data_IF_674926315611
#
_entry.id   IF_674926315611
#
_cell.length_a   1.000
_cell.length_b   1.000
_cell.length_c   1.000
_cell.angle_alpha   90.00
_cell.angle_beta   90.00
_cell.angle_gamma   90.00
#
_symmetry.space_group_name_H-M   'P 1'
#
loop_
_entity.id
_entity.type
_entity.pdbx_description
1 polymer ?
#
# COMPACT_ATOMS: atom_id res chain seq x y z
N UNK A 1 -16.86 11.08 -22.72
CA UNK A 1 -15.83 10.25 -21.78
C UNK A 1 -15.07 10.50 -21.12
N UNK A 2 -14.72 10.46 -19.77
CA UNK A 2 -14.16 10.87 -18.53
C UNK A 2 -12.61 11.14 -18.92
N UNK A 3 -12.26 12.24 -18.81
CA UNK A 3 -10.46 13.17 -19.39
C UNK A 3 -9.78 11.72 -18.91
N UNK A 4 -8.78 11.65 -19.14
CA UNK A 4 -7.62 10.45 -18.15
C UNK A 4 -7.29 11.26 -17.07
N UNK A 5 -6.87 10.94 -15.89
CA UNK A 5 -6.15 11.52 -14.95
C UNK A 5 -5.09 11.89 -15.08
N UNK A 6 -4.58 13.21 -15.42
CA UNK A 6 -3.28 13.96 -15.86
C UNK A 6 -2.66 14.00 -14.18
N UNK A 7 -1.65 13.50 -14.43
CA UNK A 7 -0.36 13.13 -12.77
C UNK A 7 -0.01 14.03 -12.91
N UNK A 8 -0.21 15.19 -12.01
CA UNK A 8 0.56 16.61 -11.60
C UNK A 8 1.96 15.98 -12.08
N UNK A 9 3.24 17.58 -12.18
CA UNK A 9 4.58 17.14 -12.20
C UNK A 9 5.07 17.03 -10.55
N UNK A 10 4.60 17.40 -9.39
CA UNK A 10 5.13 16.85 -8.06
C UNK A 10 4.35 15.70 -8.06
N UNK A 11 3.81 15.01 -8.76
CA UNK A 11 3.26 13.58 -8.32
C UNK A 11 4.36 12.99 -8.42
N UNK A 12 4.58 12.81 -9.96
CA UNK A 12 5.38 11.84 -10.91
C UNK A 12 6.77 11.73 -9.79
N UNK A 13 7.06 13.09 -9.28
CA UNK A 13 8.38 12.81 -8.82
C UNK A 13 8.52 11.75 -6.85
N UNK A 14 7.31 11.37 -6.82
CA UNK A 14 6.53 10.77 -5.66
C UNK A 14 6.30 8.81 -6.20
N UNK A 15 6.87 8.63 -7.67
CA UNK A 15 6.50 7.51 -8.25
C UNK A 15 7.42 6.41 -7.83
N UNK A 16 7.31 5.37 -7.42
CA UNK A 16 8.21 4.26 -6.63
C UNK A 16 7.59 3.23 -6.68
N UNK A 17 8.43 1.97 -7.10
CA UNK A 17 7.97 0.42 -7.05
C UNK A 17 7.37 0.22 -5.27
N UNK A 18 6.44 -0.75 -5.34
CA UNK A 18 5.86 -1.59 -4.42
C UNK A 18 5.96 -1.54 -3.46
N UNK A 19 7.67 -2.13 -3.98
CA UNK A 19 8.58 -3.05 -2.50
C UNK A 19 9.15 -1.29 -2.07
N UNK A 20 9.68 -0.57 -2.66
CA UNK A 20 10.09 0.78 -2.39
C UNK A 20 8.85 1.19 -1.46
N UNK A 21 7.75 1.08 -1.56
CA UNK A 21 6.83 2.12 -1.09
C UNK A 21 6.57 1.37 0.17
N UNK A 22 6.54 0.20 0.23
CA UNK A 22 6.53 -0.72 1.55
C UNK A 22 7.39 -0.61 2.39
N UNK A 23 8.66 -0.37 2.13
CA UNK A 23 9.40 -0.05 3.03
C UNK A 23 9.80 1.24 4.07
N UNK A 24 8.57 2.32 3.62
CA UNK A 24 8.03 3.45 4.56
C UNK A 24 7.55 2.90 5.66
N UNK A 25 6.67 1.88 5.66
CA UNK A 25 5.50 1.39 6.82
C UNK A 25 6.60 0.65 7.58
N UNK A 26 6.28 1.00 8.64
CA UNK A 26 7.33 0.92 10.09
C UNK A 26 6.99 -0.02 11.05
N UNK A 27 7.53 -0.77 11.89
CA UNK A 27 6.90 -1.56 13.07
C UNK A 27 6.19 -0.75 13.89
N UNK A 28 4.64 -1.38 14.31
CA UNK A 28 4.55 -0.85 15.41
C UNK A 28 2.99 0.56 14.72
N UNK A 29 3.27 0.72 13.04
CA UNK A 29 2.29 1.16 12.26
C UNK A 29 0.65 0.91 11.88
N UNK A 30 -0.10 2.13 12.48
CA UNK A 30 -1.65 1.46 11.69
C UNK A 30 -1.47 2.18 10.35
N UNK A 31 -1.83 0.93 9.72
CA UNK A 31 -2.14 1.14 7.98
C UNK A 31 -3.85 0.93 7.95
N UNK A 32 -3.86 1.92 7.02
CA UNK A 32 -5.63 1.74 6.67
C UNK A 32 -5.44 1.93 5.26
N UNK A 33 -6.12 0.83 4.93
CA UNK A 33 -6.05 0.77 3.36
C UNK A 33 -7.55 1.05 2.73
N UNK A 34 -7.66 1.65 1.67
CA UNK A 34 -8.75 1.70 0.46
C UNK A 34 -9.56 0.20 0.05
N UNK A 35 -10.36 0.19 -0.27
CA UNK A 35 -10.99 -0.87 -0.64
C UNK A 35 -12.39 -1.48 0.54
N UNK A 36 -13.38 -1.65 -0.90
CA UNK A 36 -14.68 -2.40 -0.01
C UNK A 36 -15.45 -3.35 -0.46
N UNK A 37 -14.95 -4.71 0.61
CA UNK A 37 -15.77 -6.03 0.03
C UNK A 37 -15.18 -6.59 -1.58
N UNK A 38 -13.63 -6.65 -0.94
CA UNK A 38 -12.94 -7.34 -2.04
C UNK A 38 -12.61 -6.28 -3.54
N UNK A 39 -13.46 -4.94 -3.31
CA UNK A 39 -12.84 -3.80 -4.79
C UNK A 39 -11.97 -2.72 -4.07
N UNK A 40 -10.79 -2.50 -5.18
CA UNK A 40 -9.86 -1.13 -4.76
C UNK A 40 -8.97 -1.38 -3.68
N UNK A 41 -8.61 -2.71 -3.18
CA UNK A 41 -7.81 -3.30 -2.17
C UNK A 41 -6.35 -3.04 -3.46
N UNK A 42 -5.40 -2.53 -2.61
CA UNK A 42 -4.37 -2.36 -2.77
C UNK A 42 -3.44 -4.04 -3.23
N UNK A 43 -3.49 -4.51 -4.29
CA UNK A 43 -2.96 -6.32 -4.02
C UNK A 43 -1.53 -5.69 -4.01
N UNK A 44 -0.95 -5.15 -5.32
CA UNK A 44 0.43 -5.35 -5.63
C UNK A 44 1.56 -4.55 -3.82
N UNK A 45 0.46 -3.34 -3.09
CA UNK A 45 1.24 -3.25 -2.20
C UNK A 45 1.23 -4.36 -0.92
N UNK A 46 0.08 -4.84 -0.30
CA UNK A 46 0.20 -5.97 0.06
C UNK A 46 0.83 -7.40 0.18
N UNK A 47 1.37 -7.64 -0.93
CA UNK A 47 1.75 -8.42 -1.82
C UNK A 47 3.67 -8.11 -1.89
N UNK A 48 3.74 -6.76 -2.14
CA UNK A 48 5.04 -6.50 -1.76
C UNK A 48 5.70 -6.42 0.19
N UNK A 49 4.54 -5.79 1.16
CA UNK A 49 4.42 -6.19 2.51
C UNK A 49 4.92 -7.49 2.66
N UNK A 50 4.14 -8.87 2.34
CA UNK A 50 4.32 -10.11 2.59
C UNK A 50 5.42 -10.51 2.45
N UNK A 51 5.92 -9.88 1.08
CA UNK A 51 7.32 -10.64 0.69
C UNK A 51 8.60 -10.00 1.15
N UNK A 52 8.07 -8.93 2.08
CA UNK A 52 9.05 -7.54 2.85
C UNK A 52 9.34 -8.67 4.11
N UNK A 53 8.12 -9.13 4.67
CA UNK A 53 7.76 -9.56 5.79
C UNK A 53 8.62 -11.24 5.96
N UNK A 54 8.67 -11.85 5.10
CA UNK A 54 9.06 -12.98 5.15
C UNK A 54 10.63 -13.32 4.72
N UNK A 55 10.81 -12.09 4.00
CA UNK A 55 12.94 -11.86 3.61
C UNK A 55 13.63 -11.09 4.50
N UNK A 56 13.02 -10.61 5.69
CA UNK A 56 13.66 -9.38 6.66
C UNK A 56 12.87 -10.03 7.81
N UNK A 57 12.20 -10.43 7.99
CA UNK A 57 11.21 -10.52 9.56
C UNK A 57 10.62 -9.59 9.77
N UNK A 58 10.24 -8.68 9.47
CA UNK A 58 9.18 -7.72 9.88
C UNK A 58 8.41 -6.87 8.08
N UNK A 59 8.15 -5.56 8.46
CA UNK A 59 7.71 -4.58 10.02
C UNK A 59 6.69 -5.52 10.77
N UNK A 60 6.63 -5.85 12.26
CA UNK A 60 5.82 -6.32 13.04
C UNK A 60 4.98 -5.44 13.81
N UNK A 61 3.89 -6.19 14.17
CA UNK A 61 2.73 -5.14 15.37
C UNK A 61 2.18 -3.72 14.54
N UNK A 62 1.89 -4.49 13.16
CA UNK A 62 1.05 -3.27 12.50
C UNK A 62 -0.52 -3.66 12.97
N UNK A 63 -1.20 -2.75 13.05
CA UNK A 63 -2.58 -2.50 13.00
C UNK A 63 -3.28 -2.10 11.81
N UNK A 64 -4.31 -3.19 11.57
CA UNK A 64 -4.64 -3.01 9.98
C UNK A 64 -5.99 -2.33 10.16
N UNK A 65 -6.28 -1.29 9.43
CA UNK A 65 -7.76 -1.00 9.00
C UNK A 65 -8.53 -0.81 7.76
N UNK A 66 -9.66 -1.32 8.18
CA UNK A 66 -10.28 -1.66 6.32
C UNK A 66 -11.26 -0.88 6.51
N UNK A 67 -12.64 -0.55 5.93
CA UNK A 67 -13.89 -0.10 5.76
C UNK A 67 -14.53 -1.45 5.83
N UNK A 68 -14.24 -2.22 4.99
CA UNK A 68 -15.19 -3.78 4.62
C UNK A 68 -14.18 -4.69 5.07
N UNK A 69 -14.32 -5.92 5.39
CA UNK A 69 -13.35 -7.08 4.93
C UNK A 69 -13.04 -6.85 3.27
N UNK A 70 -11.82 -7.39 3.05
CA UNK A 70 -11.12 -7.61 2.15
C UNK A 70 -11.03 -8.37 1.63
#
# INVERSE_FOLDING_TARGET
>A
MPRPPQIQPPLLAKLCSADEAVMRIRTGMTVACGGFVGAGHPESLTAALERRFLSHHGPHELTLVYAAGQ
#
